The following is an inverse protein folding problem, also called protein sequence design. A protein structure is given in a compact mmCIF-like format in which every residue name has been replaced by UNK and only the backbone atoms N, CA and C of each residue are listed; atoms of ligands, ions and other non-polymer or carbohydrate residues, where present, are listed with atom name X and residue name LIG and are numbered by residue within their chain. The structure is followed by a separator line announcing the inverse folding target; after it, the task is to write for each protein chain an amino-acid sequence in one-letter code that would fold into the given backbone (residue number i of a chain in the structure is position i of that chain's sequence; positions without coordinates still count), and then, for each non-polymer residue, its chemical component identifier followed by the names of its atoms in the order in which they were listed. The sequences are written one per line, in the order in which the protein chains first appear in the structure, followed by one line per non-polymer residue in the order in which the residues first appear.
data_IF_049925780171
#
_entry.id   IF_049925780171
#
_cell.length_a   1.000
_cell.length_b   1.000
_cell.length_c   1.000
_cell.angle_alpha   90.00
_cell.angle_beta   90.00
_cell.angle_gamma   90.00
#
_symmetry.space_group_name_H-M   'P 1'
#
loop_
_entity.id
_entity.type
_entity.pdbx_description
1 polymer ?
#
# COMPACT_ATOMS: atom_id res chain seq x y z
N UNK A 1 45.00 -56.20 23.35
CA UNK A 1 45.93 -55.09 22.26
C UNK A 1 45.61 -53.55 22.32
N UNK A 2 46.98 -52.87 22.60
CA UNK A 2 48.53 -53.09 22.53
C UNK A 2 48.55 -53.49 21.17
N UNK A 3 49.38 -52.90 20.12
CA UNK A 3 50.64 -51.45 19.96
C UNK A 3 50.81 -51.48 19.03
N UNK A 4 51.58 -49.55 18.19
CA UNK A 4 51.57 -48.52 19.26
C UNK A 4 51.71 -47.32 18.14
N UNK A 5 52.50 -46.15 18.53
CA UNK A 5 52.55 -44.95 17.95
C UNK A 5 53.93 -45.30 16.82
N UNK A 6 53.46 -44.48 15.90
CA UNK A 6 54.94 -43.68 15.24
C UNK A 6 54.75 -42.21 14.91
N UNK A 7 55.80 -41.27 15.86
CA UNK A 7 57.00 -40.20 15.18
C UNK A 7 57.07 -39.99 13.96
N UNK A 8 56.89 -38.50 13.70
CA UNK A 8 58.04 -38.14 14.13
C UNK A 8 57.55 -36.40 13.54
N UNK A 9 58.18 -35.41 14.39
CA UNK A 9 58.47 -33.86 13.73
C UNK A 9 58.48 -33.20 12.13
N UNK A 10 58.13 -31.75 12.57
CA UNK A 10 58.69 -31.02 13.22
C UNK A 10 58.66 -29.60 12.01
N UNK A 11 58.65 -28.22 12.26
CA UNK A 11 59.39 -27.55 11.50
C UNK A 11 58.16 -26.89 10.19
N UNK A 12 57.01 -26.07 10.05
CA UNK A 12 57.25 -24.65 11.09
C UNK A 12 58.76 -24.11 10.18
N UNK A 13 58.88 -23.00 9.59
CA UNK A 13 59.76 -22.05 8.86
C UNK A 13 60.53 -22.98 7.45
N UNK A 14 59.91 -22.88 6.82
CA UNK A 14 61.36 -22.01 5.87
C UNK A 14 60.43 -22.64 4.19
N UNK A 15 59.68 -22.05 3.40
CA UNK A 15 59.40 -21.48 1.93
C UNK A 15 58.19 -20.37 1.89
N UNK A 16 58.72 -19.19 2.56
CA UNK A 16 58.02 -17.84 2.34
C UNK A 16 58.26 -17.10 1.39
N UNK A 17 58.53 -17.60 0.12
CA UNK A 17 59.47 -16.75 -0.93
C UNK A 17 59.21 -17.49 -2.29
N UNK A 18 58.08 -17.61 -2.38
CA UNK A 18 57.54 -18.55 -4.44
C UNK A 18 56.34 -18.44 -4.30
N UNK A 19 54.85 -18.38 -3.57
CA UNK A 19 53.77 -17.82 -3.87
C UNK A 19 53.16 -16.63 -3.42
N UNK A 20 54.03 -15.34 -3.65
CA UNK A 20 53.99 -13.82 -3.23
C UNK A 20 54.11 -13.15 -4.53
N UNK A 21 54.17 -13.98 -5.90
CA UNK A 21 54.98 -12.99 -6.90
C UNK A 21 54.55 -13.85 -8.17
N UNK A 22 53.05 -14.47 -8.52
CA UNK A 22 52.66 -15.10 -9.72
C UNK A 22 51.00 -15.10 -9.58
N UNK A 23 50.25 -13.92 -8.98
CA UNK A 23 49.03 -14.31 -8.75
C UNK A 23 48.16 -12.67 -8.53
N UNK A 24 48.97 -11.76 -9.05
CA UNK A 24 48.41 -10.06 -9.14
C UNK A 24 47.62 -10.43 -10.95
N UNK A 25 46.23 -10.82 -10.52
CA UNK A 25 45.18 -10.28 -11.22
C UNK A 25 43.65 -10.79 -11.27
N UNK A 26 42.57 -9.60 -10.85
CA UNK A 26 41.60 -9.45 -11.25
C UNK A 26 40.32 -10.57 -11.06
N UNK A 27 40.31 -11.09 -10.07
CA UNK A 27 39.64 -12.14 -9.26
C UNK A 27 38.67 -11.99 -7.41
N UNK A 28 38.96 -10.84 -6.50
CA UNK A 28 38.47 -10.51 -6.00
C UNK A 28 36.77 -9.65 -6.14
N UNK A 29 37.03 -8.73 -6.87
CA UNK A 29 36.23 -7.61 -6.93
C UNK A 29 34.79 -8.06 -7.43
N UNK A 30 34.62 -8.93 -8.16
CA UNK A 30 33.56 -8.73 -9.00
C UNK A 30 32.29 -9.84 -8.53
N UNK A 31 32.67 -10.58 -7.18
CA UNK A 31 31.68 -11.39 -6.25
C UNK A 31 30.81 -10.68 -5.21
N UNK A 32 31.71 -9.51 -4.38
CA UNK A 32 31.16 -8.64 -3.65
C UNK A 32 30.23 -7.69 -4.36
N UNK A 33 30.09 -7.21 -5.88
CA UNK A 33 29.04 -6.40 -6.14
C UNK A 33 27.85 -6.80 -6.42
N UNK A 34 27.75 -8.69 -6.82
CA UNK A 34 26.90 -9.33 -6.84
C UNK A 34 25.70 -8.99 -5.49
N UNK A 35 25.86 -9.27 -4.11
CA UNK A 35 25.44 -9.48 -3.35
C UNK A 35 24.78 -8.18 -2.53
N UNK A 36 25.42 -7.14 -3.15
CA UNK A 36 24.43 -5.80 -2.75
C UNK A 36 23.31 -5.48 -3.98
N UNK A 37 22.87 -6.15 -4.27
CA UNK A 37 21.82 -6.19 -5.89
C UNK A 37 21.04 -6.67 -5.03
N UNK A 38 20.69 -7.94 -4.31
CA UNK A 38 19.77 -8.92 -3.88
C UNK A 38 18.36 -8.47 -2.71
N UNK A 39 18.95 -7.35 -2.55
CA UNK A 39 17.56 -6.82 -1.19
C UNK A 39 16.56 -5.73 -1.90
N UNK A 40 17.15 -5.58 -3.20
CA UNK A 40 15.81 -4.22 -3.95
C UNK A 40 14.55 -4.47 -4.64
N UNK A 41 14.81 -6.23 -5.43
CA UNK A 41 13.54 -6.56 -5.92
C UNK A 41 12.70 -7.14 -5.52
N UNK A 42 12.63 -6.98 -4.05
CA UNK A 42 11.22 -7.53 -3.49
C UNK A 42 10.53 -6.45 -2.40
N UNK A 43 10.23 -5.32 -3.24
CA UNK A 43 9.17 -4.57 -2.65
C UNK A 43 8.07 -5.27 -3.50
N UNK A 44 7.04 -5.80 -3.02
CA UNK A 44 5.83 -6.29 -3.60
C UNK A 44 5.07 -5.11 -4.16
N UNK A 45 5.28 -5.06 -5.68
CA UNK A 45 4.56 -3.73 -6.30
C UNK A 45 3.24 -4.24 -6.57
N UNK A 46 2.61 -4.83 -5.24
CA UNK A 46 0.53 -4.14 -5.58
C UNK A 46 1.20 -2.96 -6.19
N UNK A 47 0.43 -2.92 -7.32
CA UNK A 47 0.22 -1.77 -7.85
C UNK A 47 -1.34 -0.71 -6.64
N UNK A 48 -0.95 0.00 -5.56
CA UNK A 48 -1.80 0.42 -5.01
C UNK A 48 -2.22 1.73 -6.08
N UNK A 49 -3.21 1.20 -6.89
CA UNK A 49 -4.02 2.08 -7.56
C UNK A 49 -3.88 3.64 -7.10
N UNK A 50 -3.05 4.57 -7.89
CA UNK A 50 -3.09 5.23 -7.72
C UNK A 50 -4.10 6.86 -7.23
N UNK A 51 -3.83 7.38 -6.08
CA UNK A 51 -5.05 8.06 -5.25
C UNK A 51 -5.43 8.79 -6.88
N UNK A 52 -6.57 9.14 -7.04
CA UNK A 52 -7.26 9.57 -7.76
C UNK A 52 -8.60 11.02 -7.34
N UNK A 53 -8.70 11.63 -8.42
CA UNK A 53 -9.50 12.65 -7.37
C UNK A 53 -10.88 12.70 -7.44
N UNK A 54 -11.73 12.37 -6.12
CA UNK A 54 -12.92 12.22 -7.02
C UNK A 54 -14.17 13.41 -6.82
N UNK A 55 -13.41 13.97 -6.26
CA UNK A 55 -13.97 15.69 -5.71
C UNK A 55 -12.66 16.90 -6.35
N UNK A 56 -13.02 17.65 -6.74
CA UNK A 56 -11.78 19.00 -7.93
C UNK A 56 -12.01 20.60 -6.96
N UNK A 57 -13.90 20.78 -6.77
CA UNK A 57 -13.86 21.79 -6.34
C UNK A 57 -15.11 21.39 -4.97
N UNK A 58 -15.09 22.32 -4.03
CA UNK A 58 -13.94 23.57 -3.78
C UNK A 58 -12.68 23.17 -3.43
N UNK A 59 -12.55 21.98 -2.44
CA UNK A 59 -11.65 21.19 -1.76
C UNK A 59 -11.46 19.98 -2.55
N UNK A 60 -10.27 19.41 -3.23
CA UNK A 60 -9.42 18.80 -3.72
C UNK A 60 -9.36 17.18 -3.03
N UNK A 61 -9.96 16.19 -3.12
CA UNK A 61 -10.19 14.82 -2.38
C UNK A 61 -9.74 13.96 -3.08
N UNK A 62 -8.38 13.36 -2.87
CA UNK A 62 -7.70 12.13 -3.77
C UNK A 62 -8.36 10.63 -2.62
N UNK A 63 -8.98 9.96 -3.88
CA UNK A 63 -9.41 8.73 -3.33
C UNK A 63 -8.35 7.93 -3.38
N UNK A 64 -7.74 6.46 -2.40
CA UNK A 64 -7.31 5.69 -2.53
C UNK A 64 -8.18 4.02 -1.76
N UNK A 65 -8.55 3.38 -2.72
CA UNK A 65 -9.08 2.30 -2.83
C UNK A 65 -7.87 1.19 -2.72
N UNK A 66 -8.27 0.28 -1.69
CA UNK A 66 -7.84 -0.80 -1.11
C UNK A 66 -8.89 -1.91 -0.90
N UNK A 67 -8.57 -2.92 -2.07
CA UNK A 67 -9.72 -3.88 -1.66
C UNK A 67 -9.21 -5.50 -0.95
N UNK A 68 -10.09 -6.28 -0.48
CA UNK A 68 -9.81 -7.65 -0.31
C UNK A 68 -10.94 -8.56 -0.86
N UNK A 69 -11.68 -8.26 -1.26
CA UNK A 69 -13.05 -8.45 -1.89
C UNK A 69 -13.56 -9.75 -2.54
N UNK A 70 -13.81 -10.69 -1.56
CA UNK A 70 -13.65 -11.82 -2.78
C UNK A 70 -14.82 -12.37 -3.46
N UNK A 71 -14.66 -12.55 -4.90
CA UNK A 71 -15.68 -12.89 -5.74
C UNK A 71 -15.49 -12.40 -7.26
N UNK A 72 -14.78 -11.02 -7.08
CA UNK A 72 -14.87 -9.71 -7.77
C UNK A 72 -13.63 -9.29 -8.34
N UNK A 73 -13.72 -8.84 -9.68
CA UNK A 73 -12.17 -8.55 -10.12
C UNK A 73 -12.24 -6.83 -9.47
N UNK A 74 -10.72 -5.99 -9.12
CA UNK A 74 -10.45 -4.87 -8.26
C UNK A 74 -10.84 -3.82 -9.42
N UNK A 75 -10.95 -3.74 -10.82
CA UNK A 75 -11.65 -2.33 -11.41
C UNK A 75 -13.15 -2.62 -10.80
N UNK A 76 -14.06 -3.79 -11.21
CA UNK A 76 -15.22 -3.73 -10.71
C UNK A 76 -15.48 -2.93 -9.43
N UNK A 77 -15.12 -3.42 -8.22
CA UNK A 77 -14.84 -2.78 -6.90
C UNK A 77 -14.30 -1.13 -6.80
N UNK A 78 -13.18 -0.72 -7.54
CA UNK A 78 -12.42 0.54 -7.30
C UNK A 78 -13.82 1.54 -8.17
N UNK A 79 -14.35 0.90 -9.98
CA UNK A 79 -15.22 1.54 -10.08
C UNK A 79 -16.69 1.68 -9.44
N UNK A 80 -17.17 1.10 -9.04
CA UNK A 80 -18.43 0.98 -7.83
C UNK A 80 -17.79 2.03 -6.78
N UNK A 81 -16.79 1.74 -6.25
CA UNK A 81 -16.46 3.13 -5.36
C UNK A 81 -16.52 4.36 -5.41
N UNK A 82 -15.93 4.55 -6.80
CA UNK A 82 -15.57 5.90 -7.81
C UNK A 82 -16.69 6.48 -7.89
N UNK A 83 -17.58 5.93 -8.27
CA UNK A 83 -18.92 6.21 -8.53
C UNK A 83 -19.96 6.18 -7.43
N UNK A 84 -19.94 5.88 -6.50
CA UNK A 84 -20.69 6.16 -4.99
C UNK A 84 -20.13 6.81 -4.31
N UNK A 85 -18.80 7.79 -4.41
CA UNK A 85 -18.08 8.72 -3.90
C UNK A 85 -17.76 9.56 -4.33
N UNK A 86 -18.26 9.93 -5.77
CA UNK A 86 -18.26 10.89 -6.46
C UNK A 86 -19.20 11.91 -5.98
N UNK A 87 -18.27 13.62 -6.03
CA UNK A 87 -19.14 14.67 -5.58
C UNK A 87 -20.40 14.86 -6.63
N UNK A 88 -21.54 14.83 -6.60
CA UNK A 88 -22.77 14.82 -7.52
C UNK A 88 -22.86 16.35 -7.61
N UNK A 89 -22.52 17.02 -7.48
CA UNK A 89 -23.13 18.99 -7.39
C UNK A 89 -21.90 19.84 -7.75
N UNK A 90 -21.01 19.90 -8.29
CA UNK A 90 -19.81 20.52 -8.24
C UNK A 90 -19.84 21.85 -9.15
N UNK A 91 -21.40 22.43 -9.25
CA UNK A 91 -21.65 23.90 -9.45
C UNK A 91 -21.22 24.48 -8.10
N UNK A 92 -19.69 25.41 -8.27
CA UNK A 92 -19.01 26.34 -7.87
C UNK A 92 -19.20 26.96 -8.48
N UNK A 93 -20.17 28.37 -8.01
CA UNK A 93 -20.30 29.63 -8.68
C UNK A 93 -19.72 31.05 -8.34
N UNK A 94 -18.69 30.28 -6.81
CA UNK A 94 -17.64 31.30 -6.23
C UNK A 94 -16.29 31.24 -7.35
N UNK A 95 -16.02 32.45 -7.48
CA UNK A 95 -14.42 32.57 -7.75
C UNK A 95 -13.84 31.96 -7.13
N UNK A 96 -12.67 31.03 -6.97
CA UNK A 96 -11.91 30.18 -6.33
C UNK A 96 -10.93 31.04 -6.29
N UNK A 97 -10.53 31.34 -4.57
CA UNK A 97 -9.57 31.98 -4.35
C UNK A 97 -8.55 31.01 -4.34
N UNK A 98 -7.31 30.87 -5.19
CA UNK A 98 -6.55 30.03 -5.59
C UNK A 98 -5.14 29.96 -4.12
N UNK A 99 -5.81 29.82 -2.86
CA UNK A 99 -5.18 29.46 -1.98
C UNK A 99 -4.70 27.98 -1.93
N UNK A 100 -3.57 27.38 -2.57
CA UNK A 100 -3.13 26.39 -2.63
C UNK A 100 -3.49 25.10 -1.22
N UNK A 101 -4.96 24.83 -1.05
CA UNK A 101 -4.87 24.36 -0.16
C UNK A 101 -4.32 22.73 -0.42
N UNK A 102 -3.81 22.22 0.31
CA UNK A 102 -3.58 20.94 0.27
C UNK A 102 -4.28 19.48 0.18
N UNK A 103 -4.16 18.57 -0.77
CA UNK A 103 -5.85 17.75 -1.12
C UNK A 103 -6.06 17.14 0.21
N UNK A 104 -7.31 16.86 0.51
CA UNK A 104 -7.70 15.83 1.30
C UNK A 104 -7.34 14.36 0.33
N UNK A 105 -6.94 13.42 1.63
CA UNK A 105 -6.73 12.24 1.15
C UNK A 105 -7.90 10.80 1.76
N UNK A 106 -9.02 10.41 0.90
CA UNK A 106 -9.90 9.32 1.88
C UNK A 106 -9.50 7.83 1.23
N UNK A 107 -8.55 7.38 2.25
CA UNK A 107 -8.49 6.17 2.11
C UNK A 107 -9.78 5.21 2.33
N UNK A 108 -10.29 4.20 1.25
CA UNK A 108 -11.45 2.94 1.65
C UNK A 108 -10.68 2.31 1.56
N UNK A 109 -11.12 1.57 2.55
CA UNK A 109 -10.64 -0.31 2.75
C UNK A 109 -12.04 -1.39 2.58
N UNK A 110 -12.28 -2.18 1.76
CA UNK A 110 -13.47 -3.27 1.77
C UNK A 110 -12.34 -4.18 1.90
N UNK A 111 -13.27 -4.86 2.70
CA UNK A 111 -12.87 -6.96 2.57
C UNK A 111 -14.51 -7.70 2.17
N UNK A 112 -14.26 -8.26 1.95
CA UNK A 112 -15.46 -9.98 1.82
C UNK A 112 -14.36 -11.15 1.96
N UNK A 113 -15.20 -11.84 2.93
CA UNK A 113 -14.35 -13.18 3.04
C UNK A 113 -15.14 -14.32 2.37
N UNK A 114 -14.47 -15.46 1.90
CA UNK A 114 -14.88 -16.70 1.00
C UNK A 114 -15.96 -17.13 1.43
N UNK A 115 -16.70 -18.12 1.00
CA UNK A 115 -17.71 -18.82 1.61
C UNK A 115 -16.60 -20.25 2.42
N UNK A 116 -17.69 -20.63 3.73
CA UNK A 116 -18.94 -20.17 3.94
C UNK A 116 -19.00 -19.40 4.56
N UNK A 117 -18.22 -18.57 5.02
CA UNK A 117 -18.58 -17.21 6.20
C UNK A 117 -19.56 -16.13 5.73
N UNK A 118 -18.67 -15.47 4.46
CA UNK A 118 -19.60 -14.54 3.55
C UNK A 118 -19.69 -13.16 4.49
N UNK A 119 -18.41 -12.79 5.34
CA UNK A 119 -18.78 -11.48 6.16
C UNK A 119 -17.95 -10.79 5.13
N UNK A 120 -18.12 -9.51 5.71
CA UNK A 120 -17.26 -8.08 5.34
C UNK A 120 -17.55 -7.01 6.12
N UNK A 121 -16.94 -6.08 5.75
CA UNK A 121 -16.63 -4.86 5.88
C UNK A 121 -16.64 -3.51 4.74
N UNK A 122 -16.94 -2.32 5.40
CA UNK A 122 -16.04 -1.31 5.17
C UNK A 122 -15.50 -0.53 5.95
N UNK A 123 -14.13 0.01 6.02
CA UNK A 123 -13.66 0.94 6.43
C UNK A 123 -13.34 2.57 5.66
N UNK A 124 -13.55 3.24 6.01
CA UNK A 124 -13.48 5.00 5.13
C UNK A 124 -12.52 5.50 6.16
N UNK A 125 -11.23 6.21 6.18
CA UNK A 125 -10.39 7.13 6.75
C UNK A 125 -9.67 8.43 5.88
N UNK A 126 -10.26 9.45 6.10
CA UNK A 126 -9.95 10.67 6.05
C UNK A 126 -9.12 11.35 6.53
N UNK A 127 -7.89 11.68 5.71
CA UNK A 127 -6.62 12.37 5.84
C UNK A 127 -6.30 14.02 5.86
N UNK A 128 -5.46 14.14 5.89
CA UNK A 128 -5.00 15.55 5.69
C UNK A 128 -3.50 15.92 6.16
N UNK A 129 -2.81 16.18 4.74
CA UNK A 129 -1.25 16.08 5.17
C UNK A 129 -0.87 15.32 6.43
N UNK A 130 -1.17 13.90 5.69
CA UNK A 130 -0.72 12.58 6.47
C UNK A 130 -1.84 12.11 7.77
N UNK A 131 -2.10 13.33 8.58
CA UNK A 131 -2.82 12.82 9.71
C UNK A 131 -4.34 12.41 9.68
N UNK A 132 -4.43 11.64 10.12
CA UNK A 132 -6.42 11.11 10.50
C UNK A 132 -6.73 12.37 10.82
N UNK A 133 -8.00 12.77 10.03
CA UNK A 133 -8.78 13.32 10.83
C UNK A 133 -10.25 12.57 11.00
N UNK A 134 -10.86 11.52 10.70
CA UNK A 134 -11.88 11.03 10.38
C UNK A 134 -11.71 9.41 10.22
N UNK A 135 -12.40 8.68 11.04
CA UNK A 135 -12.14 7.06 10.52
C UNK A 135 -13.54 6.61 11.00
N UNK A 136 -14.72 6.03 9.78
CA UNK A 136 -15.96 5.79 10.08
C UNK A 136 -15.55 4.04 9.80
N UNK A 137 -16.29 2.86 10.05
CA UNK A 137 -16.56 1.61 9.05
C UNK A 137 -17.72 0.79 9.55
N UNK A 138 -18.10 -0.35 8.61
CA UNK A 138 -19.55 -0.64 8.98
C UNK A 138 -18.99 -2.09 8.90
N UNK A 139 -19.85 -2.84 8.85
CA UNK A 139 -20.21 -4.29 8.34
C UNK A 139 -20.62 -3.94 7.01
N UNK A 140 -20.42 -5.04 5.58
CA UNK A 140 -20.88 -4.78 4.42
C UNK A 140 -22.90 -5.31 4.91
N UNK A 141 -23.59 -4.53 4.04
CA UNK A 141 -25.16 -4.90 3.85
C UNK A 141 -25.11 -6.54 3.21
N UNK A 142 -26.19 -7.24 3.53
CA UNK A 142 -26.65 -8.45 2.55
C UNK A 142 -26.66 -8.20 0.82
N UNK A 143 -26.57 -7.10 0.63
CA UNK A 143 -27.35 -6.52 -0.85
C UNK A 143 -25.57 -6.37 -1.06
N UNK A 144 -24.90 -5.26 -0.47
CA UNK A 144 -23.35 -5.32 -0.84
C UNK A 144 -22.62 -6.60 -0.74
N UNK A 145 -23.12 -7.48 0.12
CA UNK A 145 -22.41 -8.91 0.44
C UNK A 145 -22.88 -9.88 -1.02
N UNK A 146 -23.89 -9.33 -1.90
CA UNK A 146 -23.96 -10.54 -3.16
C UNK A 146 -23.10 -9.86 -4.17
N UNK A 147 -23.04 -8.41 -4.00
CA UNK A 147 -22.17 -8.46 -5.25
C UNK A 147 -22.01 -6.32 -4.86
N UNK A 148 -20.82 -5.79 -5.87
CA UNK A 148 -20.18 -4.94 -5.78
C UNK A 148 -20.97 -3.46 -6.18
N UNK A 149 -21.98 -3.62 -7.24
CA UNK A 149 -22.93 -2.73 -7.79
C UNK A 149 -24.19 -2.17 -6.24
N UNK A 150 -23.97 -3.14 -4.93
CA UNK A 150 -24.81 -2.37 -3.98
C UNK A 150 -23.95 -1.72 -3.45
N UNK A 151 -22.76 -1.50 -3.64
CA UNK A 151 -22.01 -0.68 -2.14
C UNK A 151 -22.56 0.50 -2.36
N UNK A 152 -22.75 0.62 -2.99
CA UNK A 152 -23.16 2.43 -3.07
C UNK A 152 -23.82 2.98 -1.45
N UNK A 153 -24.93 2.12 -1.14
CA UNK A 153 -25.45 2.39 -0.23
C UNK A 153 -24.63 2.48 1.23
N UNK A 154 -23.82 1.69 1.16
CA UNK A 154 -23.26 1.61 2.41
C UNK A 154 -22.20 2.30 2.43
N UNK A 155 -21.32 2.99 1.16
CA UNK A 155 -20.58 4.06 1.37
C UNK A 155 -21.30 5.33 1.30
N UNK A 156 -22.49 5.72 0.60
CA UNK A 156 -23.41 6.85 1.19
C UNK A 156 -22.88 6.91 2.41
N UNK A 157 -23.55 5.73 3.05
CA UNK A 157 -23.65 5.90 4.52
C UNK A 157 -22.72 6.24 5.56
N UNK A 158 -21.56 5.78 5.18
CA UNK A 158 -20.44 6.18 5.79
C UNK A 158 -19.82 7.86 5.76
N UNK A 159 -19.81 7.71 4.82
CA UNK A 159 -19.32 9.04 3.94
C UNK A 159 -19.87 10.09 4.55
N UNK A 160 -21.28 10.23 4.29
CA UNK A 160 -22.35 11.46 4.99
C UNK A 160 -21.44 11.91 6.40
N UNK A 161 -20.71 10.64 7.36
CA UNK A 161 -20.17 11.58 8.50
C UNK A 161 -19.03 11.74 8.30
N UNK A 162 -18.42 11.23 7.43
CA UNK A 162 -17.28 12.44 6.84
C UNK A 162 -17.13 13.42 6.35
N UNK A 163 -18.36 13.49 5.51
CA UNK A 163 -18.70 14.95 4.79
C UNK A 163 -19.12 16.01 5.68
N UNK A 164 -19.89 15.36 7.03
CA UNK A 164 -19.98 16.50 7.90
C UNK A 164 -19.15 16.56 9.31
N UNK A 165 -17.86 16.21 9.13
CA UNK A 165 -16.65 16.35 9.71
C UNK A 165 -16.28 18.26 9.36
N UNK A 166 -16.01 18.74 10.28
CA UNK A 166 -16.13 20.23 10.31
C UNK A 166 -14.57 20.90 9.76
N UNK A 167 -13.79 20.24 9.55
CA UNK A 167 -12.57 20.53 8.47
C UNK A 167 -12.81 20.41 7.41
N UNK A 168 -13.65 19.49 6.61
CA UNK A 168 -14.52 18.55 5.57
C UNK A 168 -15.53 19.49 5.28
N UNK A 169 -16.38 20.07 6.23
CA UNK A 169 -18.08 20.99 5.63
C UNK A 169 -17.75 22.39 5.25
N UNK A 170 -16.03 23.00 5.75
CA UNK A 170 -15.96 23.99 5.28
C UNK A 170 -15.36 24.19 4.29
N UNK A 171 -15.58 23.54 3.68
CA UNK A 171 -14.60 22.86 2.43
C UNK A 171 -15.33 22.44 1.47
N UNK A 172 -16.91 21.89 1.98
CA UNK A 172 -18.11 21.34 1.20
C UNK A 172 -19.09 22.45 0.79
N UNK A 173 -19.38 23.68 1.83
CA UNK A 173 -20.13 24.45 1.40
C UNK A 173 -19.08 25.90 1.08
#
# INVERSE_FOLDING_TARGET
MKTVDSHNHSSFFKLKNLVHKMARNKFPRVLFLFLCILPVTLNPSFAVTAPESICTKPCKINLEVRNSYFGFPEDEINAAVRSALSCRNQQYDGTPTATKQTPFSLRVYLSRSPPPQMKGYISMTLYYQNNIIETQWATLSPFALAGPKWLADDLHLLAKKIWTNTRLHNCLT
#
